data_IF_985089973191
#
_entry.id   IF_985089973191
#
_cell.length_a   1.000
_cell.length_b   1.000
_cell.length_c   1.000
_cell.angle_alpha   90.00
_cell.angle_beta   90.00
_cell.angle_gamma   90.00
#
_symmetry.space_group_name_H-M   'P 1'
#
loop_
_entity.id
_entity.type
_entity.pdbx_description
1 polymer ?
#
# COMPACT_ATOMS: atom_id res chain seq x y z
N UNK A 1 2.36 10.12 10.93
CA UNK A 1 3.48 9.77 9.21
C UNK A 1 4.65 10.57 9.43
N UNK A 2 5.69 10.00 9.07
CA UNK A 2 6.70 10.53 8.26
C UNK A 2 6.94 10.55 6.77
N UNK A 3 7.55 11.72 6.54
CA UNK A 3 6.96 12.23 5.14
C UNK A 3 8.21 10.86 4.33
N UNK A 4 8.97 11.26 4.76
CA UNK A 4 10.09 10.08 3.20
C UNK A 4 9.73 8.76 3.78
N UNK A 5 8.86 8.19 4.47
CA UNK A 5 8.69 6.90 4.70
C UNK A 5 7.23 6.64 3.86
N UNK A 6 6.40 7.79 3.53
CA UNK A 6 4.88 8.05 3.02
C UNK A 6 5.46 7.77 1.21
N UNK A 7 6.50 8.20 0.96
CA UNK A 7 6.89 8.51 -0.32
C UNK A 7 7.34 7.14 -0.74
N UNK A 8 8.43 6.67 -0.18
CA UNK A 8 9.09 4.93 -0.14
C UNK A 8 8.13 4.08 -0.11
N UNK A 9 6.47 3.86 0.67
CA UNK A 9 5.98 3.52 0.57
C UNK A 9 5.47 3.66 -0.95
N UNK A 10 5.19 4.64 -1.25
CA UNK A 10 4.31 5.12 -2.31
C UNK A 10 4.95 4.42 -3.57
N UNK A 11 6.30 4.65 -3.64
CA UNK A 11 7.14 4.27 -4.72
C UNK A 11 7.11 2.45 -4.71
N UNK A 12 7.67 2.22 -3.48
CA UNK A 12 7.85 0.40 -3.56
C UNK A 12 6.11 -0.07 -3.87
N UNK A 13 5.01 0.35 -3.46
CA UNK A 13 3.68 0.19 -4.14
C UNK A 13 3.52 0.47 -5.32
N UNK A 14 4.11 0.92 -6.05
CA UNK A 14 4.11 1.53 -7.48
C UNK A 14 4.75 0.36 -8.16
N UNK A 15 6.09 0.00 -8.03
CA UNK A 15 7.00 -0.62 -8.48
C UNK A 15 5.98 -1.81 -7.92
N UNK A 16 5.84 -2.27 -7.43
CA UNK A 16 5.14 -3.53 -6.87
C UNK A 16 4.44 -3.88 -7.70
N UNK A 17 3.22 -3.17 -8.28
CA UNK A 17 2.12 -3.31 -9.86
C UNK A 17 2.29 -3.07 -10.36
N UNK A 18 3.71 -2.83 -10.91
CA UNK A 18 4.07 -2.76 -12.45
C UNK A 18 5.14 -3.49 -12.29
N UNK A 19 5.53 -4.75 -11.38
CA UNK A 19 6.02 -5.71 -11.37
C UNK A 19 5.20 -6.76 -11.95
N UNK A 20 3.79 -6.85 -11.08
CA UNK A 20 2.90 -7.90 -11.10
C UNK A 20 2.16 -7.89 -12.80
N UNK A 21 1.66 -6.31 -13.32
CA UNK A 21 1.53 -6.28 -14.18
C UNK A 21 2.29 -6.85 -15.29
N UNK A 22 3.36 -6.54 -15.28
CA UNK A 22 5.12 -7.03 -16.16
C UNK A 22 4.96 -8.40 -15.91
N UNK A 23 4.72 -9.27 -15.03
CA UNK A 23 4.12 -11.02 -15.72
C UNK A 23 2.79 -11.08 -15.85
N UNK A 24 1.87 -10.31 -15.54
CA UNK A 24 0.61 -10.01 -16.54
C UNK A 24 0.39 -10.45 -17.93
N UNK A 25 1.30 -8.98 -18.48
CA UNK A 25 1.62 -9.13 -19.98
C UNK A 25 2.50 -10.11 -20.47
N UNK A 26 3.45 -10.48 -19.70
CA UNK A 26 3.89 -12.22 -20.06
C UNK A 26 2.48 -13.14 -19.77
N UNK A 27 1.59 -13.31 -19.70
CA UNK A 27 0.71 -14.14 -19.25
C UNK A 27 1.35 -15.27 -18.56
N UNK A 28 1.68 -14.69 -17.47
CA UNK A 28 2.21 -15.42 -16.29
C UNK A 28 1.60 -15.28 -15.21
N UNK A 29 1.16 -16.55 -14.52
CA UNK A 29 -0.10 -16.64 -12.68
C UNK A 29 1.07 -15.66 -11.88
N UNK A 30 0.70 -15.87 -10.40
CA UNK A 30 1.50 -15.44 -9.64
C UNK A 30 2.79 -16.08 -9.23
N UNK A 31 3.52 -15.31 -8.72
CA UNK A 31 4.94 -16.10 -8.07
C UNK A 31 5.55 -15.57 -7.05
N UNK A 32 7.13 -16.22 -6.17
CA UNK A 32 7.32 -15.03 -5.57
C UNK A 32 7.70 -13.93 -5.40
N UNK A 33 8.31 -13.43 -6.42
CA UNK A 33 8.24 -11.86 -7.04
C UNK A 33 7.25 -11.46 -6.88
N UNK A 34 5.78 -11.93 -7.26
CA UNK A 34 4.69 -10.97 -7.23
C UNK A 34 4.29 -10.66 -6.11
N UNK A 35 4.40 -11.82 -5.03
CA UNK A 35 3.47 -12.21 -3.85
C UNK A 35 4.64 -11.49 -2.84
N UNK A 36 5.85 -12.01 -3.10
CA UNK A 36 6.87 -11.23 -2.01
C UNK A 36 6.57 -10.13 -2.19
N UNK A 37 6.57 -8.96 -3.57
CA UNK A 37 6.73 -7.82 -3.58
C UNK A 37 5.44 -7.31 -2.73
N UNK A 38 3.90 -8.05 -3.07
CA UNK A 38 2.78 -7.62 -1.99
C UNK A 38 3.17 -7.60 -0.81
N UNK A 39 3.74 -8.54 0.04
CA UNK A 39 4.18 -8.82 1.16
C UNK A 39 4.82 -7.48 1.80
N UNK A 40 6.03 -7.45 1.03
CA UNK A 40 6.76 -5.90 1.51
C UNK A 40 6.11 -4.73 1.50
N UNK A 41 5.07 -4.49 0.65
CA UNK A 41 3.97 -3.40 0.55
C UNK A 41 3.08 -3.71 2.16
N UNK A 42 2.58 -4.78 2.21
CA UNK A 42 2.01 -5.35 3.69
C UNK A 42 2.85 -4.96 5.12
N UNK A 43 4.23 -5.50 4.79
CA UNK A 43 4.71 -4.67 6.20
C UNK A 43 5.23 -3.61 6.26
N UNK A 44 5.30 -2.93 5.03
CA UNK A 44 5.65 -1.27 5.28
C UNK A 44 4.07 -0.43 5.66
N UNK A 45 3.00 -0.90 5.10
CA UNK A 45 1.57 -0.68 6.04
C UNK A 45 1.28 -1.04 7.62
N UNK A 46 2.27 -1.95 7.70
CA UNK A 46 2.00 -2.63 8.93
C UNK A 46 3.01 -1.49 9.98
N UNK A 47 4.18 -1.17 9.56
CA UNK A 47 5.00 -0.32 10.20
C UNK A 47 4.34 0.95 10.05
N UNK A 48 3.45 1.51 9.25
CA UNK A 48 2.91 2.64 9.13
C UNK A 48 1.80 2.67 10.08
N UNK A 49 1.39 1.94 10.37
CA UNK A 49 0.11 1.29 11.73
C UNK A 49 0.69 2.07 13.02
N UNK A 50 2.03 1.15 13.56
CA UNK A 50 2.98 1.66 14.38
C UNK A 50 3.06 3.09 14.46
N UNK A 51 3.18 3.69 13.36
CA UNK A 51 4.14 5.30 13.35
C UNK A 51 2.77 5.85 13.44
N UNK A 52 1.47 5.38 12.81
CA UNK A 52 0.61 6.71 12.90
C UNK A 52 -0.29 6.67 14.69
N UNK A 53 0.31 5.35 15.39
CA UNK A 53 -0.46 5.42 16.64
C UNK A 53 0.66 6.00 17.43
N UNK A 54 2.62 6.11 17.09
CA UNK A 54 3.29 6.45 18.09
C UNK A 54 3.18 8.21 17.61
N UNK A 55 3.14 8.87 16.06
CA UNK A 55 3.69 9.81 15.66
C UNK A 55 2.79 11.09 16.46
N UNK A 56 1.66 10.75 17.33
CA UNK A 56 0.45 12.08 17.73
C UNK A 56 1.37 11.70 19.35
N UNK A 57 1.86 11.10 20.09
CA UNK A 57 2.69 11.41 21.54
C UNK A 57 3.94 11.82 21.02
N UNK A 58 4.80 11.46 19.87
CA UNK A 58 5.67 12.79 19.83
C UNK A 58 5.90 14.27 19.14
N UNK A 59 4.60 14.35 19.16
CA UNK A 59 4.01 15.91 18.80
C UNK A 59 3.90 16.07 17.75
N UNK A 60 4.16 14.85 16.28
CA UNK A 60 3.53 14.91 15.56
C UNK A 60 2.37 14.64 14.73
N UNK A 61 1.23 15.54 15.11
CA UNK A 61 -0.23 15.42 15.07
C UNK A 61 -0.18 15.53 13.77
N UNK A 62 -1.78 15.07 13.14
CA UNK A 62 -1.99 14.77 12.24
C UNK A 62 -2.65 16.38 12.21
N UNK A 63 -3.03 16.92 11.09
CA UNK A 63 -3.20 18.19 10.72
C UNK A 63 -4.98 18.31 10.02
N UNK A 64 -4.91 17.23 9.45
CA UNK A 64 -6.30 16.74 8.87
C UNK A 64 -7.42 15.74 9.81
N UNK A 65 -8.28 15.31 8.67
CA UNK A 65 -9.24 14.42 9.39
C UNK A 65 -8.49 13.22 9.51
N UNK A 66 -8.23 12.63 11.24
CA UNK A 66 -7.53 11.39 11.21
C UNK A 66 -8.62 10.44 11.46
N UNK A 67 -9.63 10.81 11.38
CA UNK A 67 -10.68 9.49 10.90
C UNK A 67 -10.71 9.06 9.52
N UNK A 68 -10.49 10.14 8.46
CA UNK A 68 -10.04 9.49 7.14
C UNK A 68 -8.91 9.06 6.76
N UNK A 69 -7.88 9.40 7.45
CA UNK A 69 -6.61 8.79 7.62
C UNK A 69 -6.41 7.47 7.69
N UNK A 70 -7.14 6.66 9.29
CA UNK A 70 -7.55 6.02 9.90
C UNK A 70 -8.34 4.78 8.73
N UNK A 71 -9.15 5.28 8.16
CA UNK A 71 -10.34 4.56 7.13
C UNK A 71 -9.36 4.34 6.26
N UNK A 72 -8.40 5.15 5.52
CA UNK A 72 -7.87 4.43 4.23
C UNK A 72 -6.06 3.33 4.41
N UNK A 73 -5.90 3.61 5.79
CA UNK A 73 -4.93 2.75 6.44
C UNK A 73 -5.19 1.72 6.35
N UNK A 74 -6.63 1.31 7.42
CA UNK A 74 -6.94 -0.06 7.80
C UNK A 74 -7.45 -0.68 6.47
N UNK A 75 -8.49 0.09 5.56
CA UNK A 75 -8.83 -0.52 4.67
C UNK A 75 -7.47 -0.79 3.54
N UNK A 76 -6.58 -0.24 2.88
CA UNK A 76 -5.46 -0.53 2.59
C UNK A 76 -4.23 -1.47 3.15
N UNK A 77 -4.35 -1.75 4.33
CA UNK A 77 -3.75 -2.74 4.89
C UNK A 77 -4.34 -4.09 5.17
N UNK A 78 -5.89 -4.14 5.00
CA UNK A 78 -6.83 -5.60 4.67
C UNK A 78 -6.75 -6.01 3.36
N UNK A 79 -6.73 -4.79 2.48
CA UNK A 79 -6.80 -5.48 0.99
C UNK A 79 -5.29 -5.76 0.72
N UNK A 80 -4.35 -6.24 0.95
CA UNK A 80 -2.99 -6.50 0.84
C UNK A 80 -3.38 -8.12 1.19
N UNK A 81 -3.52 -8.45 1.88
CA UNK A 81 -3.69 -10.07 2.75
C UNK A 81 -5.10 -10.72 1.57
N UNK A 82 -6.15 -10.18 1.64
CA UNK A 82 -7.03 -10.29 0.48
C UNK A 82 -6.64 -10.05 -0.68
N UNK A 83 -6.26 -9.69 -1.43
CA UNK A 83 -5.41 -9.69 -2.95
C UNK A 83 -4.51 -10.69 -2.59
N UNK A 84 -3.49 -11.09 -1.27
CA UNK A 84 -2.57 -12.35 -1.96
C UNK A 84 -3.25 -12.97 -1.65
N UNK A 85 -4.27 -13.56 -0.68
CA UNK A 85 -5.22 -15.27 -0.46
C UNK A 85 -5.44 -14.88 -1.70
N UNK A 86 -6.58 -14.45 -2.31
CA UNK A 86 -7.13 -14.56 -4.02
C UNK A 86 -5.57 -14.93 -4.65
N UNK A 87 -4.66 -14.12 -4.91
CA UNK A 87 -3.59 -14.57 -6.12
C UNK A 87 -3.25 -16.19 -5.26
N UNK A 88 -3.29 -16.50 -3.97
CA UNK A 88 -2.80 -17.57 -3.86
C UNK A 88 -3.78 -18.61 -4.29
N UNK A 89 -5.21 -18.54 -4.17
CA UNK A 89 -6.31 -19.41 -4.47
C UNK A 89 -6.29 -19.94 -5.92
N UNK A 90 -6.51 -18.30 -6.46
CA UNK A 90 -6.35 -18.53 -8.38
C UNK A 90 -4.83 -17.79 -8.41
N UNK A 91 -4.16 -18.81 -8.97
CA UNK A 91 -2.81 -18.94 -10.26
C UNK A 91 -2.78 -18.48 -11.24
N UNK A 92 -3.73 -17.56 -11.64
CA UNK A 92 -4.00 -17.26 -13.30
C UNK A 92 -3.32 -16.34 -13.16
N UNK A 93 -3.76 -15.42 -14.90
CA UNK A 93 -2.68 -14.10 -15.33
C UNK A 93 -4.14 -13.27 -14.56
N UNK A 94 -4.85 -13.27 -14.64
CA UNK A 94 -6.13 -12.10 -13.66
C UNK A 94 -5.93 -11.87 -12.04
N UNK A 95 -5.09 -12.99 -11.51
CA UNK A 95 -4.58 -12.64 -10.34
C UNK A 95 -3.77 -12.00 -9.88
N UNK A 96 -2.67 -11.65 -11.29
CA UNK A 96 -1.56 -10.39 -11.34
C UNK A 96 -1.82 -9.12 -11.55
N UNK A 97 -3.17 -9.41 -12.52
CA UNK A 97 -3.49 -7.85 -12.93
C UNK A 97 -4.22 -7.49 -11.32
N UNK A 98 -4.92 -8.61 -10.58
CA UNK A 98 -5.33 -7.63 -9.13
C UNK A 98 -4.01 -7.32 -8.58
N UNK A 99 -3.17 -7.81 -7.95
CA UNK A 99 -2.18 -7.11 -7.58
C UNK A 99 -1.37 -6.37 -8.42
N UNK A 100 -1.10 -6.21 -9.08
CA UNK A 100 -1.13 -4.91 -10.05
C UNK A 100 -1.61 -3.81 -9.77
N UNK A 101 -3.24 -3.72 -9.96
CA UNK A 101 -3.91 -2.91 -9.30
C UNK A 101 -3.97 -2.38 -7.56
N UNK A 102 -3.57 -3.37 -6.97
CA UNK A 102 -3.65 -3.21 -6.08
C UNK A 102 -2.56 -2.33 -5.34
N UNK A 103 -1.51 -2.28 -5.93
CA UNK A 103 -0.26 -1.89 -5.67
C UNK A 103 -0.20 -0.44 -6.27
N UNK A 104 -0.91 -0.24 -7.47
CA UNK A 104 -1.67 1.13 -7.96
C UNK A 104 -2.79 2.18 -6.72
N UNK A 105 -3.63 1.15 -6.49
CA UNK A 105 -4.20 1.88 -5.33
C UNK A 105 -3.71 2.44 -4.32
N UNK A 106 -2.85 1.46 -2.88
CA UNK A 106 -1.94 1.39 -2.27
C UNK A 106 -1.51 2.94 -2.28
N UNK A 107 -0.88 2.89 -3.94
CA UNK A 107 0.20 4.05 -4.10
C UNK A 107 -0.82 5.69 -3.93
N UNK A 108 -2.04 5.28 -4.27
CA UNK A 108 -2.56 6.34 -4.42
C UNK A 108 -3.20 6.76 -3.05
N UNK A 109 -4.23 5.91 -1.90
CA UNK A 109 -4.59 5.46 -0.48
C UNK A 109 -3.05 6.21 0.14
N UNK A 110 -2.06 5.97 0.08
CA UNK A 110 -0.72 6.42 0.69
C UNK A 110 -0.72 7.88 0.37
N UNK A 111 -0.65 8.15 -1.01
CA UNK A 111 -0.04 9.85 -1.41
C UNK A 111 -1.54 10.44 -0.65
N UNK A 112 -2.96 9.97 -0.49
CA UNK A 112 -3.67 10.53 0.13
C UNK A 112 -3.71 10.99 1.73
N UNK A 113 -3.47 9.67 2.55
CA UNK A 113 -2.87 9.92 3.66
C UNK A 113 -1.98 10.89 3.93
N UNK A 114 -0.88 11.27 3.48
CA UNK A 114 0.02 11.97 3.23
C UNK A 114 -0.62 13.35 3.38
N UNK A 115 -1.18 13.57 2.09
CA UNK A 115 -1.97 14.81 2.17
C UNK A 115 -2.94 15.51 3.50
N UNK A 116 -3.21 14.17 3.97
CA UNK A 116 -4.50 14.49 5.47
C UNK A 116 -3.38 14.81 6.10
N UNK A 117 -2.40 14.06 6.59
CA UNK A 117 -1.13 14.28 7.66
C UNK A 117 -0.28 15.22 7.72
N UNK A 118 0.37 15.80 6.49
CA UNK A 118 1.13 17.52 5.73
C UNK A 118 0.07 17.71 5.43
N UNK A 119 -0.88 18.73 5.33
CA UNK A 119 -2.26 19.55 4.97
C UNK A 119 -0.93 20.50 3.95
N UNK A 120 -0.77 20.32 2.48
CA UNK A 120 0.21 21.69 2.56
C UNK A 120 -1.13 22.33 2.25
N UNK A 121 -0.85 23.49 3.10
CA UNK A 121 -1.14 25.17 2.93
C UNK A 121 -0.69 25.40 1.86
N UNK A 122 -1.24 25.18 0.46
CA UNK A 122 -1.38 26.34 -0.67
C UNK A 122 -1.52 27.52 -0.55
#
# INVERSE_FOLDING_TARGET
>A
MIEWFAWLQVAVAALAGIVALGFALRSRGPNDYTLGAALLVGLLLLAQIIIGLIAPSMGNVPTGSLVEFWMYLVTAAIMVPAAMVWALLERTVMANVVLGFLGATIAVMVSRMHQIWFINVG
#
